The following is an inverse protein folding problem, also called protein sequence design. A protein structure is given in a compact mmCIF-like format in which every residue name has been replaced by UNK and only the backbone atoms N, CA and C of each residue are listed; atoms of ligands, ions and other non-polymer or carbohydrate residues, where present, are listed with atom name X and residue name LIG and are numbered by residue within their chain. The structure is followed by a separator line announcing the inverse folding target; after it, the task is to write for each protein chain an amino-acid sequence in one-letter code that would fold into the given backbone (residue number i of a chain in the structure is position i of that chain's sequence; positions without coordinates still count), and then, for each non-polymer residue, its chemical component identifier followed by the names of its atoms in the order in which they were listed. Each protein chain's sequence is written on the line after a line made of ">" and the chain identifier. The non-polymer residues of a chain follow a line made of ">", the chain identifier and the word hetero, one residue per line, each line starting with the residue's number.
data_IF_942824961546
#
_entry.id   IF_942824961546
#
_cell.length_a   1.000
_cell.length_b   1.000
_cell.length_c   1.000
_cell.angle_alpha   90.00
_cell.angle_beta   90.00
_cell.angle_gamma   90.00
#
_symmetry.space_group_name_H-M   'P 1'
#
loop_
_entity.id
_entity.type
_entity.pdbx_description
1 polymer ?
#
# COMPACT_ATOMS: atom_id res chain seq x y z
N UNK A 1 36.73 27.70 -50.83
CA UNK A 1 36.24 26.48 -49.33
C UNK A 1 35.56 27.06 -48.34
N UNK A 2 35.81 28.22 -47.64
CA UNK A 2 34.81 29.11 -46.63
C UNK A 2 33.77 28.99 -46.59
N UNK A 3 32.70 29.38 -47.76
CA UNK A 3 31.47 29.61 -48.25
C UNK A 3 30.79 28.21 -47.93
N UNK A 4 31.31 27.01 -48.65
CA UNK A 4 31.06 25.52 -48.10
C UNK A 4 30.83 25.12 -46.67
N UNK A 5 32.04 25.39 -45.82
CA UNK A 5 32.01 25.26 -44.51
C UNK A 5 30.68 26.06 -44.18
N UNK A 6 30.65 27.12 -44.33
CA UNK A 6 29.70 28.20 -43.87
C UNK A 6 28.21 27.34 -43.94
N UNK A 7 27.85 26.80 -44.78
CA UNK A 7 26.92 26.14 -45.58
C UNK A 7 26.78 25.05 -44.73
N UNK A 8 27.14 24.50 -44.62
CA UNK A 8 27.16 22.96 -43.91
C UNK A 8 27.25 23.14 -42.15
N UNK A 9 28.14 24.56 -41.77
CA UNK A 9 27.54 24.77 -40.43
C UNK A 9 26.59 25.09 -40.03
N UNK A 10 25.38 26.19 -40.83
CA UNK A 10 24.26 26.67 -40.78
C UNK A 10 23.18 25.37 -41.19
N UNK A 11 23.75 24.56 -41.86
CA UNK A 11 22.50 23.28 -42.30
C UNK A 11 22.75 22.55 -40.82
N UNK A 12 23.86 22.48 -40.34
CA UNK A 12 23.97 21.26 -38.76
C UNK A 12 23.11 22.18 -37.97
N UNK A 13 23.24 23.46 -37.62
CA UNK A 13 22.85 24.19 -36.71
C UNK A 13 21.10 23.90 -36.85
N UNK A 14 20.99 24.23 -38.05
CA UNK A 14 19.10 24.16 -38.41
C UNK A 14 18.55 22.76 -37.74
N UNK A 15 19.45 21.72 -38.66
CA UNK A 15 19.07 20.54 -37.80
C UNK A 15 18.78 20.11 -36.58
N UNK A 16 20.14 20.45 -35.79
CA UNK A 16 19.92 20.29 -34.17
C UNK A 16 18.94 21.34 -33.74
N UNK A 17 18.61 22.32 -34.10
CA UNK A 17 17.29 22.65 -33.81
C UNK A 17 15.80 22.13 -33.84
N UNK A 18 15.53 21.74 -35.19
CA UNK A 18 14.82 20.78 -35.75
C UNK A 18 14.74 19.44 -34.65
N UNK A 19 15.63 18.60 -34.18
CA UNK A 19 15.84 18.17 -33.72
C UNK A 19 15.35 18.24 -32.34
N UNK A 20 16.02 19.11 -31.93
CA UNK A 20 15.05 20.06 -30.26
C UNK A 20 13.77 20.10 -30.13
N UNK A 21 13.14 20.95 -31.09
CA UNK A 21 11.36 21.42 -31.46
C UNK A 21 10.72 19.80 -31.58
N UNK A 22 11.16 18.89 -32.43
CA UNK A 22 10.59 17.90 -32.29
C UNK A 22 10.43 16.78 -31.03
N UNK A 23 11.76 16.87 -30.21
CA UNK A 23 11.70 16.49 -28.68
C UNK A 23 10.57 16.97 -28.02
N UNK A 24 10.73 18.60 -27.97
CA UNK A 24 9.97 18.93 -27.34
C UNK A 24 8.69 18.71 -27.58
N UNK A 25 8.03 18.42 -28.77
CA UNK A 25 6.80 18.56 -29.26
C UNK A 25 6.56 17.42 -28.62
N UNK A 26 7.48 15.86 -29.10
CA UNK A 26 7.02 14.84 -28.69
C UNK A 26 6.78 14.30 -26.93
N UNK A 27 7.36 15.09 -26.01
CA UNK A 27 7.24 16.02 -24.96
C UNK A 27 6.15 16.51 -24.27
N UNK A 28 5.91 17.10 -25.04
CA UNK A 28 4.52 18.30 -24.75
C UNK A 28 3.23 17.31 -25.41
N UNK A 29 3.59 16.27 -26.17
CA UNK A 29 2.26 15.60 -26.99
C UNK A 29 2.15 14.01 -25.93
N UNK A 30 3.09 13.86 -25.25
CA UNK A 30 3.16 13.06 -24.10
C UNK A 30 2.63 13.55 -22.69
N UNK A 31 2.63 14.66 -22.13
CA UNK A 31 2.13 15.07 -21.49
C UNK A 31 0.89 15.72 -21.31
N UNK A 32 0.30 15.98 -22.54
CA UNK A 32 -0.81 16.33 -23.13
C UNK A 32 -1.92 14.80 -23.65
N UNK A 33 -1.58 14.16 -23.87
CA UNK A 33 -1.78 12.42 -23.82
C UNK A 33 -2.37 12.16 -22.47
N UNK A 34 -1.26 12.18 -21.55
CA UNK A 34 -1.97 11.74 -20.36
C UNK A 34 -2.59 12.63 -19.66
N UNK A 35 -2.78 14.39 -19.89
CA UNK A 35 -3.62 14.75 -19.29
C UNK A 35 -4.83 14.81 -19.82
N UNK A 36 -5.29 14.43 -21.37
CA UNK A 36 -6.21 13.99 -22.11
C UNK A 36 -7.02 12.31 -21.81
N UNK A 37 -5.78 11.60 -21.30
CA UNK A 37 -6.36 10.52 -20.79
C UNK A 37 -6.61 10.68 -18.96
N UNK A 38 -6.05 11.37 -18.39
CA UNK A 38 -6.66 11.66 -17.08
C UNK A 38 -8.17 12.52 -16.96
N UNK A 39 -8.52 13.65 -18.07
CA UNK A 39 -9.53 13.96 -18.06
C UNK A 39 -10.29 12.88 -18.60
N UNK A 40 -10.45 12.22 -19.85
CA UNK A 40 -11.55 11.38 -20.29
C UNK A 40 -11.79 10.40 -19.36
N UNK A 41 -10.91 9.69 -18.36
CA UNK A 41 -11.12 9.00 -17.13
C UNK A 41 -12.16 9.74 -16.56
N UNK A 42 -11.59 11.18 -15.75
CA UNK A 42 -12.55 11.90 -14.54
C UNK A 42 -13.94 12.51 -15.28
N UNK A 43 -13.99 12.31 -16.75
CA UNK A 43 -15.33 12.72 -17.52
C UNK A 43 -16.13 11.62 -17.33
N UNK A 44 -16.08 10.60 -17.46
CA UNK A 44 -16.98 9.43 -17.14
C UNK A 44 -17.02 8.84 -15.78
N UNK A 45 -16.51 9.79 -14.32
CA UNK A 45 -16.78 9.23 -13.04
C UNK A 45 -18.07 10.51 -12.98
N UNK A 46 -19.15 9.78 -12.39
CA UNK A 46 -19.76 11.18 -11.36
C UNK A 46 -18.73 11.85 -10.20
N UNK A 47 -19.36 13.44 -10.77
CA UNK A 47 -18.02 14.36 -10.50
C UNK A 47 -16.85 13.52 -9.33
N UNK A 48 -16.13 13.76 -9.81
CA UNK A 48 -14.74 13.18 -9.18
C UNK A 48 -14.47 13.83 -7.93
N UNK A 49 -14.57 13.49 -6.79
CA UNK A 49 -14.65 14.13 -5.43
C UNK A 49 -13.27 13.92 -5.15
N UNK A 50 -12.92 15.18 -5.35
CA UNK A 50 -11.37 15.54 -4.65
C UNK A 50 -11.28 15.17 -3.50
N UNK A 51 -10.81 14.17 -3.28
CA UNK A 51 -10.15 13.89 -1.72
C UNK A 51 -8.49 14.62 -1.39
N UNK A 52 -8.98 15.60 -0.74
CA UNK A 52 -7.72 16.36 -0.18
C UNK A 52 -6.79 15.01 0.64
N UNK A 53 -5.90 15.09 1.02
CA UNK A 53 -4.56 14.69 1.87
C UNK A 53 -5.33 14.84 2.74
N UNK A 54 -5.92 13.37 4.03
CA UNK A 54 -6.63 13.56 4.95
C UNK A 54 -5.63 13.50 6.15
N UNK A 55 -5.45 14.51 7.03
CA UNK A 55 -4.29 14.55 8.49
C UNK A 55 -5.06 14.05 9.63
N UNK A 56 -4.41 13.27 9.99
CA UNK A 56 -4.71 12.59 11.49
C UNK A 56 -5.08 13.74 12.44
N UNK A 57 -5.80 13.42 13.18
CA UNK A 57 -5.92 14.59 14.43
C UNK A 57 -5.51 13.90 15.50
N UNK A 58 -5.32 12.35 15.66
CA UNK A 58 -4.58 11.40 16.20
C UNK A 58 -3.42 10.75 16.23
N UNK A 59 -2.86 11.21 15.05
CA UNK A 59 -1.42 10.98 14.72
C UNK A 59 -0.60 11.95 14.21
N UNK A 60 0.20 12.70 14.59
CA UNK A 60 0.87 13.90 14.42
C UNK A 60 1.47 13.27 12.86
N UNK A 61 2.15 12.22 12.92
CA UNK A 61 2.84 12.18 11.96
C UNK A 61 2.93 11.02 11.16
N UNK A 62 1.26 10.68 10.95
CA UNK A 62 -0.15 10.25 10.10
C UNK A 62 0.87 10.38 8.53
N UNK A 63 1.32 9.51 7.67
CA UNK A 63 1.55 9.93 6.68
C UNK A 63 0.71 8.77 5.11
N UNK A 64 0.66 9.29 4.00
CA UNK A 64 -0.31 8.31 2.84
C UNK A 64 0.73 8.92 1.83
N UNK A 65 0.74 7.67 0.87
CA UNK A 65 1.37 8.09 -0.68
C UNK A 65 0.32 9.04 -1.63
N UNK A 66 1.22 9.78 -2.23
CA UNK A 66 0.40 11.21 -2.88
C UNK A 66 -0.45 10.62 -3.87
N UNK A 67 -1.77 11.24 -3.59
CA UNK A 67 -2.69 10.71 -4.78
C UNK A 67 -2.64 10.85 -6.36
N UNK A 68 -3.13 10.12 -7.06
CA UNK A 68 -2.53 10.14 -8.39
C UNK A 68 -0.93 10.37 -9.02
N UNK A 69 -0.43 9.57 -8.05
CA UNK A 69 1.24 9.85 -8.43
C UNK A 69 1.61 8.07 -8.61
N UNK A 70 2.38 8.34 -9.59
CA UNK A 70 3.54 6.91 -9.73
C UNK A 70 4.36 6.84 -9.15
N UNK A 71 4.96 6.20 -8.60
CA UNK A 71 6.29 5.77 -7.60
C UNK A 71 6.80 4.64 -7.89
N UNK A 72 8.00 5.17 -8.86
CA UNK A 72 8.62 4.17 -9.09
C UNK A 72 10.07 4.21 -8.09
N UNK A 73 10.52 2.77 -7.71
CA UNK A 73 11.66 2.22 -6.79
C UNK A 73 12.68 1.34 -7.35
N UNK A 74 13.32 1.13 -7.02
CA UNK A 74 14.65 0.70 -8.02
C UNK A 74 15.52 0.40 -6.43
N UNK A 75 15.12 -0.61 -5.63
CA UNK A 75 16.17 -0.96 -4.43
C UNK A 75 17.27 -1.46 -5.33
N UNK A 76 18.73 -0.99 -5.18
CA UNK A 76 19.81 -2.16 -6.03
C UNK A 76 19.73 -3.43 -5.82
N UNK A 77 19.20 -3.91 -4.54
CA UNK A 77 19.50 -5.66 -4.15
C UNK A 77 18.10 -6.29 -5.21
N UNK A 78 16.98 -5.45 -5.64
CA UNK A 78 15.93 -5.86 -6.16
C UNK A 78 16.55 -6.09 -7.65
N UNK A 79 17.22 -5.76 -8.16
CA UNK A 79 17.79 -5.84 -10.00
C UNK A 79 17.11 -6.14 -10.71
N UNK A 80 15.69 -5.21 -10.52
CA UNK A 80 14.49 -4.47 -11.39
C UNK A 80 13.67 -3.25 -10.77
N UNK A 81 13.16 -2.95 -11.24
CA UNK A 81 12.60 -1.38 -11.29
C UNK A 81 10.76 -2.25 -10.79
N UNK A 82 10.34 -1.31 -9.73
CA UNK A 82 8.67 -1.78 -9.73
C UNK A 82 8.09 -0.14 -9.35
N UNK A 83 6.81 -0.59 -9.54
CA UNK A 83 6.10 0.95 -9.84
C UNK A 83 4.68 0.85 -9.12
N UNK A 84 4.35 1.73 -8.49
CA UNK A 84 3.33 1.81 -7.89
C UNK A 84 2.36 2.92 -8.08
N UNK A 85 1.41 2.49 -8.44
CA UNK A 85 -0.04 3.57 -9.21
C UNK A 85 -0.81 3.70 -8.20
N UNK A 86 -0.21 4.74 -7.56
CA UNK A 86 -1.44 5.64 -6.64
C UNK A 86 -2.69 6.18 -7.05
N UNK A 87 -3.84 5.84 -6.79
CA UNK A 87 -5.15 6.38 -6.78
C UNK A 87 -5.52 7.34 -6.78
N UNK A 88 -6.26 8.24 -7.10
CA UNK A 88 -7.37 9.56 -6.87
C UNK A 88 -7.34 9.55 -4.87
N UNK A 89 -8.13 8.49 -4.63
CA UNK A 89 -8.00 8.15 -2.84
C UNK A 89 -6.78 8.03 -2.08
N UNK A 90 -5.58 8.32 -2.74
CA UNK A 90 -4.20 7.93 -1.79
C UNK A 90 -3.67 6.27 -1.83
N UNK A 91 -4.69 5.42 -2.72
CA UNK A 91 -4.59 3.97 -2.84
C UNK A 91 -3.50 3.69 -3.54
N UNK A 92 -3.05 2.47 -2.86
CA UNK A 92 -1.53 1.93 -4.19
C UNK A 92 -2.79 0.51 -4.95
N UNK A 93 -3.61 1.19 -6.16
CA UNK A 93 -4.72 0.61 -6.88
C UNK A 93 -4.29 1.00 -8.35
N UNK A 94 -4.88 -0.21 -9.11
CA UNK A 94 -5.16 -0.23 -10.60
C UNK A 94 -6.22 0.64 -10.71
N UNK A 95 -7.67 0.75 -10.11
CA UNK A 95 -8.51 1.13 -10.16
C UNK A 95 -8.96 2.56 -8.82
N UNK A 96 -9.87 3.35 -9.76
CA UNK A 96 -10.61 4.14 -8.89
C UNK A 96 -11.73 3.72 -8.20
N UNK A 97 -12.51 3.58 -7.12
CA UNK A 97 -13.69 3.19 -6.89
C UNK A 97 -14.60 4.22 -6.17
N UNK A 98 -16.23 3.72 -6.64
CA UNK A 98 -16.89 4.63 -6.54
C UNK A 98 -17.41 4.18 -4.68
N UNK A 99 -17.89 5.44 -4.41
CA UNK A 99 -18.22 5.50 -2.75
C UNK A 99 -19.65 4.62 -2.67
N UNK A 100 -20.34 4.87 -3.20
CA UNK A 100 -21.96 4.13 -3.53
C UNK A 100 -21.34 2.45 -3.78
N UNK A 101 -21.33 1.59 -3.67
CA UNK A 101 -21.02 0.16 -3.80
C UNK A 101 -22.53 -0.05 -5.14
N UNK A 102 -22.04 -1.09 -6.02
CA UNK A 102 -22.53 -1.36 -6.83
C UNK A 102 -23.64 -2.23 -6.37
N UNK A 103 -25.28 -1.80 -6.84
CA UNK A 103 -26.61 -2.91 -5.85
C UNK A 103 -25.88 -4.41 -6.06
N UNK A 104 -25.57 -4.81 -6.38
CA UNK A 104 -25.07 -6.53 -6.82
C UNK A 104 -23.46 -6.52 -6.15
N UNK A 105 -22.98 -5.81 -5.81
CA UNK A 105 -21.40 -5.83 -5.26
C UNK A 105 -21.05 -6.34 -3.81
N UNK A 106 -19.75 -6.75 -4.22
CA UNK A 106 -19.27 -7.52 -2.67
C UNK A 106 -17.99 -6.82 -2.48
N UNK A 107 -17.69 -5.89 -1.62
CA UNK A 107 -16.84 -5.24 -1.70
C UNK A 107 -15.73 -5.60 -0.25
N UNK A 108 -14.62 -5.93 -0.57
CA UNK A 108 -13.60 -6.13 0.80
C UNK A 108 -12.73 -4.93 0.49
N UNK A 109 -12.84 -4.81 1.97
CA UNK A 109 -11.32 -3.62 2.41
C UNK A 109 -10.01 -3.95 3.13
N UNK A 110 -8.88 -4.23 2.68
CA UNK A 110 -7.98 -5.28 3.08
C UNK A 110 -6.87 -3.54 3.82
N UNK A 111 -6.51 -4.10 5.45
CA UNK A 111 -5.91 -3.30 6.11
C UNK A 111 -4.58 -4.06 6.01
N UNK A 112 -3.56 -3.47 6.41
CA UNK A 112 -2.21 -3.63 6.93
C UNK A 112 -0.99 -3.18 6.29
N UNK A 113 0.27 -3.55 6.83
CA UNK A 113 1.61 -2.94 6.24
C UNK A 113 1.97 -2.83 4.89
N UNK A 114 3.25 -2.87 5.07
CA UNK A 114 4.01 -3.23 3.73
C UNK A 114 3.99 -4.47 2.61
N UNK A 115 3.43 -5.54 3.80
CA UNK A 115 2.66 -6.70 2.58
C UNK A 115 1.24 -6.93 2.21
N UNK A 116 0.28 -5.92 2.57
CA UNK A 116 -0.60 -5.34 2.23
C UNK A 116 -0.57 -4.06 0.98
N UNK A 117 0.30 -2.88 1.46
CA UNK A 117 0.73 -2.29 -0.09
C UNK A 117 1.11 -3.04 -1.13
N UNK A 118 2.29 -3.90 -1.04
CA UNK A 118 2.58 -4.46 -2.03
C UNK A 118 3.70 -3.99 -2.34
N UNK A 119 4.68 -3.99 -1.13
CA UNK A 119 6.04 -3.02 -1.19
C UNK A 119 7.03 -4.11 -1.77
N UNK A 120 7.69 -3.67 -3.07
CA UNK A 120 9.06 -4.38 -3.81
C UNK A 120 7.84 -5.09 -5.04
N UNK A 121 6.62 -5.32 -4.98
CA UNK A 121 6.38 -5.48 -6.31
C UNK A 121 5.32 -4.34 -6.98
N UNK A 122 4.71 -4.64 -8.42
CA UNK A 122 4.28 -3.94 -9.21
C UNK A 122 2.65 -3.78 -8.68
N UNK A 123 2.29 -2.60 -8.52
CA UNK A 123 0.68 -2.51 -8.22
C UNK A 123 -0.15 -3.73 -8.28
N UNK A 124 0.08 -4.05 -10.05
CA UNK A 124 -0.73 -5.56 -10.38
C UNK A 124 -0.41 -6.96 -10.21
N UNK A 125 0.75 -6.79 -9.55
CA UNK A 125 1.04 -7.93 -9.01
C UNK A 125 0.84 -8.19 -7.08
N UNK A 126 0.19 -6.84 -6.18
CA UNK A 126 -0.04 -6.82 -5.09
C UNK A 126 -1.58 -8.14 -4.66
N UNK A 127 -1.07 -8.34 -3.62
CA UNK A 127 -2.01 -9.78 -3.25
C UNK A 127 -3.63 -9.14 -3.26
N UNK A 128 -3.79 -8.10 -3.15
CA UNK A 128 -5.22 -7.74 -3.15
C UNK A 128 -5.68 -7.28 -4.56
N UNK A 129 -4.82 -6.64 -5.39
CA UNK A 129 -5.35 -6.89 -7.04
C UNK A 129 -5.50 -8.66 -7.41
N UNK A 130 -4.86 -9.09 -7.02
CA UNK A 130 -4.82 -10.41 -7.43
C UNK A 130 -6.03 -11.61 -6.50
N UNK A 131 -6.29 -10.56 -5.50
CA UNK A 131 -7.56 -11.07 -4.69
C UNK A 131 -8.91 -10.58 -6.03
N UNK A 132 -8.91 -9.45 -5.75
CA UNK A 132 -9.84 -9.37 -7.20
C UNK A 132 -10.03 -10.13 -7.97
N UNK A 133 -9.13 -10.09 -9.01
CA UNK A 133 -8.91 -10.86 -10.17
C UNK A 133 -9.35 -12.17 -10.19
N UNK A 134 -8.52 -12.79 -8.93
CA UNK A 134 -9.09 -14.08 -8.49
C UNK A 134 -10.81 -14.47 -8.26
N UNK A 135 -11.35 -13.65 -7.02
CA UNK A 135 -12.35 -13.87 -7.06
C UNK A 135 -13.73 -13.61 -8.37
N UNK A 136 -13.33 -12.30 -9.11
CA UNK A 136 -14.09 -12.34 -10.42
C UNK A 136 -14.09 -13.58 -11.38
N UNK A 137 -12.96 -14.58 -11.35
CA UNK A 137 -12.39 -15.57 -11.94
C UNK A 137 -13.57 -16.83 -11.98
N UNK A 138 -13.75 -17.18 -10.44
CA UNK A 138 -14.03 -18.30 -10.09
C UNK A 138 -15.54 -17.96 -10.08
N UNK A 139 -16.37 -16.80 -9.47
CA UNK A 139 -17.77 -16.51 -9.13
C UNK A 139 -18.23 -16.20 -10.21
N UNK A 140 -19.18 -17.38 -10.77
CA UNK A 140 -19.42 -17.08 -12.26
C UNK A 140 -21.02 -16.14 -11.83
N UNK A 141 -21.17 -15.40 -10.64
CA UNK A 141 -22.56 -14.73 -10.46
C UNK A 141 -22.16 -13.63 -11.19
N UNK A 142 -23.13 -12.32 -11.53
CA UNK A 142 -22.84 -11.01 -12.62
C UNK A 142 -23.11 -10.14 -11.73
N UNK A 143 -21.97 -10.59 -10.30
CA UNK A 143 -21.83 -9.39 -9.06
C UNK A 143 -20.20 -8.77 -9.27
N UNK A 144 -20.51 -7.59 -9.06
CA UNK A 144 -19.33 -7.07 -9.26
C UNK A 144 -18.50 -6.85 -7.40
N UNK A 145 -16.68 -7.52 -8.03
CA UNK A 145 -15.71 -8.12 -6.88
C UNK A 145 -15.62 -6.80 -6.85
N UNK A 146 -14.80 -5.90 -5.87
CA UNK A 146 -13.89 -5.22 -5.45
C UNK A 146 -13.06 -5.34 -4.13
N UNK A 147 -11.92 -5.19 -4.17
CA UNK A 147 -10.83 -5.29 -3.36
C UNK A 147 -9.71 -4.26 -3.13
N UNK A 148 -10.31 -3.33 -2.28
CA UNK A 148 -9.76 -2.36 -2.22
C UNK A 148 -8.67 -2.31 -0.85
N UNK A 149 -7.46 -1.47 -1.69
CA UNK A 149 -6.20 -1.68 -0.83
C UNK A 149 -5.82 -0.53 0.35
N UNK A 150 -6.06 -0.70 1.51
CA UNK A 150 -5.20 0.68 2.55
C UNK A 150 -4.14 -0.22 2.93
N UNK A 151 -3.37 -1.01 2.54
CA UNK A 151 -1.82 -1.21 3.24
C UNK A 151 -0.76 0.39 3.22
N UNK A 152 -0.45 0.47 3.88
CA UNK A 152 0.80 1.62 3.94
C UNK A 152 1.75 0.74 4.64
N UNK A 153 2.94 0.81 4.54
CA UNK A 153 4.35 0.15 4.77
C UNK A 153 4.81 0.67 6.15
N UNK A 154 5.12 0.02 6.91
CA UNK A 154 5.45 0.63 8.07
C UNK A 154 4.13 0.46 9.34
N UNK A 155 2.96 0.58 8.77
CA UNK A 155 1.98 0.83 9.58
C UNK A 155 1.57 -0.49 10.71
N UNK A 156 1.36 -0.47 11.44
CA UNK A 156 0.96 -0.62 13.08
C UNK A 156 -0.65 -0.94 12.96
N UNK A 157 -1.12 -1.34 14.07
CA UNK A 157 -2.67 -1.24 14.47
C UNK A 157 -3.12 -0.20 14.56
N UNK A 158 -2.82 0.56 15.21
CA UNK A 158 -3.02 2.39 15.32
C UNK A 158 -3.19 2.88 14.43
N UNK A 159 -2.33 2.88 13.21
CA UNK A 159 -2.12 3.50 11.97
C UNK A 159 -3.13 3.30 10.91
N UNK A 160 -3.10 1.57 11.14
CA UNK A 160 -4.33 0.74 10.15
C UNK A 160 -5.30 1.51 10.19
N UNK A 161 -6.24 1.02 11.27
CA UNK A 161 -7.27 1.62 12.23
C UNK A 161 -7.65 3.08 11.26
N UNK A 162 -6.60 3.81 12.12
CA UNK A 162 -6.96 5.77 11.53
C UNK A 162 -7.06 5.44 10.41
N UNK A 163 -6.28 4.96 9.29
CA UNK A 163 -6.31 4.90 8.23
C UNK A 163 -7.78 4.18 7.77
N UNK A 164 -8.29 3.17 8.32
CA UNK A 164 -9.71 2.88 7.70
C UNK A 164 -10.75 3.52 8.23
N UNK A 165 -10.24 4.44 9.53
CA UNK A 165 -11.32 5.60 10.01
C UNK A 165 -11.73 6.65 8.72
N UNK A 166 -10.53 7.18 8.08
CA UNK A 166 -10.21 8.51 7.37
C UNK A 166 -10.47 7.32 5.70
N UNK A 167 -10.79 6.49 5.12
CA UNK A 167 -10.77 6.29 3.92
C UNK A 167 -11.08 4.93 3.46
N UNK A 168 -11.29 4.22 4.52
CA UNK A 168 -11.75 2.82 4.20
C UNK A 168 -13.62 2.84 4.65
N UNK A 169 -14.09 3.45 6.27
CA UNK A 169 -15.17 3.29 5.71
C UNK A 169 -16.19 3.87 5.21
N UNK A 170 -15.66 4.92 4.41
CA UNK A 170 -17.08 5.20 3.67
C UNK A 170 -17.28 4.24 2.14
N UNK A 171 -16.05 3.57 1.80
CA UNK A 171 -16.52 2.23 1.14
C UNK A 171 -17.22 1.29 1.45
N UNK A 172 -17.80 1.49 2.51
CA UNK A 172 -18.94 0.52 3.03
C UNK A 172 -18.81 -1.44 2.79
N UNK A 173 -17.40 -1.62 3.38
CA UNK A 173 -17.11 -3.06 3.01
C UNK A 173 -17.90 -4.48 3.76
N UNK A 174 -18.16 -4.68 3.12
CA UNK A 174 -19.10 -6.32 3.46
C UNK A 174 -18.13 -6.76 4.13
N UNK A 175 -16.73 -7.15 4.01
CA UNK A 175 -15.68 -7.71 4.62
C UNK A 175 -14.57 -7.18 4.84
N UNK A 176 -13.76 -6.79 6.23
CA UNK A 176 -12.29 -6.38 6.21
C UNK A 176 -11.23 -7.40 6.27
N UNK A 177 -10.41 -7.28 5.58
CA UNK A 177 -9.53 -8.60 5.56
C UNK A 177 -8.05 -7.27 5.88
N UNK A 178 -7.73 -8.44 7.48
CA UNK A 178 -6.44 -7.42 8.08
C UNK A 178 -5.57 -8.19 8.22
N UNK A 179 -4.50 -7.63 7.16
CA UNK A 179 -2.98 -8.66 7.58
C UNK A 179 -2.19 -8.55 8.31
N UNK A 180 -1.62 -9.11 9.32
CA UNK A 180 -1.14 -8.31 10.80
C UNK A 180 0.21 -9.56 10.49
N UNK A 181 1.04 -9.15 10.50
CA UNK A 181 2.78 -9.14 10.90
C UNK A 181 2.88 -9.55 12.72
N UNK A 182 3.38 -10.28 12.73
CA UNK A 182 4.31 -10.73 14.29
C UNK A 182 4.68 -9.23 15.06
N UNK A 183 5.15 -8.19 14.33
CA UNK A 183 5.57 -7.09 15.12
C UNK A 183 4.11 -5.42 15.01
N UNK A 184 2.65 -6.29 14.01
CA UNK A 184 2.67 -5.24 13.76
C UNK A 184 1.57 -4.89 15.42
N UNK A 185 1.22 -5.89 16.34
CA UNK A 185 1.13 -5.39 17.71
C UNK A 185 2.14 -4.78 18.59
N UNK A 186 3.45 -5.01 18.64
CA UNK A 186 4.79 -4.41 18.91
C UNK A 186 4.89 -3.06 18.41
N UNK A 187 4.62 -2.90 17.50
CA UNK A 187 5.02 -1.49 16.82
C UNK A 187 4.68 0.40 17.66
N UNK A 188 5.00 0.72 17.74
CA UNK A 188 4.64 2.56 17.99
C UNK A 188 5.28 3.30 16.29
N UNK A 189 4.08 3.05 15.67
CA UNK A 189 4.29 3.68 14.59
C UNK A 189 4.48 5.04 14.47
N UNK A 190 3.58 6.02 15.19
CA UNK A 190 4.10 6.83 15.61
C UNK A 190 5.34 7.65 15.94
N UNK A 191 5.76 6.81 17.01
CA UNK A 191 6.68 7.18 17.76
C UNK A 191 8.05 7.23 16.51
N UNK A 192 7.78 6.03 16.04
CA UNK A 192 9.13 5.59 14.62
C UNK A 192 9.13 7.01 13.55
N UNK A 193 8.24 7.61 13.34
CA UNK A 193 7.88 8.44 12.64
C UNK A 193 8.61 9.67 13.32
N UNK A 194 7.70 10.36 14.46
CA UNK A 194 8.82 11.40 14.95
C UNK A 194 9.95 11.11 15.04
N UNK A 195 11.12 10.18 15.71
CA UNK A 195 11.96 9.59 15.45
C UNK A 195 12.74 9.63 14.17
N UNK A 196 12.11 9.75 13.25
CA UNK A 196 12.57 9.64 12.25
C UNK A 196 12.62 11.45 11.47
N UNK A 197 11.63 11.87 11.61
CA UNK A 197 11.46 13.40 11.29
C UNK A 197 12.62 14.22 12.06
N UNK A 198 12.85 13.95 13.45
CA UNK A 198 13.54 14.14 14.41
C UNK A 198 15.29 14.17 13.45
N UNK A 199 15.52 13.09 13.06
CA UNK A 199 16.53 12.49 12.79
C UNK A 199 17.02 13.38 11.56
N UNK A 200 15.78 13.03 10.24
CA UNK A 200 15.75 14.01 9.30
C UNK A 200 16.03 15.45 9.65
N UNK A 201 15.78 15.96 10.31
CA UNK A 201 16.32 17.44 10.68
C UNK A 201 16.93 17.81 11.29
N UNK A 202 18.19 16.84 11.84
CA UNK A 202 19.29 17.17 11.77
C UNK A 202 20.41 16.98 11.53
N UNK A 203 20.21 16.26 10.08
CA UNK A 203 21.01 16.08 9.14
C UNK A 203 21.15 17.24 7.37
N UNK A 204 22.24 17.86 7.28
CA UNK A 204 22.46 18.42 6.06
C UNK A 204 21.06 18.32 5.46
N UNK A 205 20.76 19.64 4.28
CA UNK A 205 19.39 19.32 3.58
C UNK A 205 20.30 18.44 2.40
N UNK A 206 21.27 18.49 1.93
CA UNK A 206 22.27 17.45 0.97
C UNK A 206 21.73 15.80 1.18
N UNK A 207 22.43 15.72 2.54
CA UNK A 207 21.96 14.28 3.34
C UNK A 207 20.28 13.62 3.04
N UNK A 208 19.70 14.46 3.79
CA UNK A 208 18.42 14.57 3.58
C UNK A 208 17.78 14.30 2.31
N UNK A 209 18.47 14.49 1.42
CA UNK A 209 17.74 14.55 -0.08
C UNK A 209 18.18 13.10 -0.21
N UNK A 210 19.50 12.89 -0.28
CA UNK A 210 19.77 11.24 -0.53
C UNK A 210 19.71 10.20 -0.21
N UNK A 211 19.15 10.30 1.76
CA UNK A 211 17.93 9.50 2.40
C UNK A 211 16.71 9.80 1.70
N UNK A 212 16.06 10.27 1.30
CA UNK A 212 14.59 10.27 0.75
C UNK A 212 14.33 9.48 -0.59
N UNK A 213 15.81 9.82 -0.90
CA UNK A 213 15.96 9.09 -2.63
C UNK A 213 16.45 7.59 -2.23
N UNK A 214 16.69 6.78 -1.63
CA UNK A 214 17.12 6.27 -1.30
C UNK A 214 18.95 5.70 -1.60
N UNK A 215 19.42 6.58 -2.02
CA UNK A 215 21.12 7.04 -2.53
C UNK A 215 22.08 6.73 -1.24
N UNK A 216 21.28 6.80 -0.24
CA UNK A 216 22.12 5.94 1.24
C UNK A 216 21.80 4.90 1.79
N UNK A 217 21.53 3.80 1.18
CA UNK A 217 21.58 2.35 1.38
C UNK A 217 20.94 2.27 3.13
N UNK A 218 22.08 2.60 3.92
CA UNK A 218 21.68 2.82 5.53
C UNK A 218 22.79 3.99 6.03
N UNK A 219 21.75 5.10 6.70
CA UNK A 219 22.58 5.98 7.37
C UNK A 219 23.06 5.16 8.94
N UNK A 220 24.06 5.27 9.24
CA UNK A 220 23.64 4.67 11.00
C UNK A 220 23.21 5.09 11.84
N UNK A 221 22.39 6.26 11.42
CA UNK A 221 21.42 7.17 12.07
C UNK A 221 20.26 6.49 12.10
N UNK A 222 19.74 6.00 11.07
CA UNK A 222 18.13 5.70 10.50
C UNK A 222 18.57 4.26 11.34
N UNK A 223 19.36 3.17 11.48
CA UNK A 223 19.40 1.95 12.39
C UNK A 223 19.51 2.29 13.61
N UNK A 224 20.04 3.38 14.43
CA UNK A 224 19.97 3.70 15.77
C UNK A 224 18.86 3.80 16.00
N UNK A 225 17.82 4.93 15.12
CA UNK A 225 16.48 5.67 15.75
C UNK A 225 15.26 4.24 15.51
N UNK A 226 15.68 3.23 14.87
CA UNK A 226 14.46 1.90 14.40
C UNK A 226 14.81 1.05 15.39
N UNK A 227 16.14 0.76 15.96
CA UNK A 227 16.42 0.32 17.28
C UNK A 227 15.72 0.91 18.26
N UNK A 228 16.15 1.84 18.74
CA UNK A 228 15.30 2.43 20.08
C UNK A 228 13.89 2.69 19.53
N UNK A 229 13.16 2.91 18.43
CA UNK A 229 11.92 2.54 18.85
C UNK A 229 11.29 1.24 18.97
N UNK A 230 12.12 0.15 18.79
CA UNK A 230 11.65 -1.29 19.16
C UNK A 230 11.52 -1.32 20.10
N UNK A 231 13.29 -0.61 21.45
CA UNK A 231 13.49 -0.90 22.49
C UNK A 231 12.60 -0.41 23.63
N UNK A 232 11.54 0.08 23.42
CA UNK A 232 10.52 1.00 24.07
C UNK A 232 9.66 -0.49 24.63
N UNK A 233 9.52 -0.74 25.80
CA UNK A 233 8.10 -1.37 26.30
C UNK A 233 7.51 -2.39 25.68
N UNK A 234 7.33 -3.44 24.90
CA UNK A 234 7.22 -4.30 23.79
C UNK A 234 5.80 -4.40 24.79
N UNK A 235 5.62 -4.42 26.19
CA UNK A 235 3.99 -4.96 26.54
C UNK A 235 3.34 -3.66 26.97
N UNK A 236 3.60 -2.61 26.73
CA UNK A 236 2.88 -0.73 26.70
C UNK A 236 2.55 -0.95 25.25
N UNK A 237 3.44 -1.27 24.37
CA UNK A 237 3.12 -1.11 23.15
C UNK A 237 2.42 -2.65 22.49
N UNK A 238 1.68 -3.52 22.56
CA UNK A 238 1.10 -4.76 22.77
C UNK A 238 -0.40 -4.06 23.36
N UNK A 239 -0.33 -3.39 24.70
CA UNK A 239 -1.83 -3.16 25.48
C UNK A 239 -2.03 -1.82 24.38
N UNK A 240 -1.05 -0.62 23.94
CA UNK A 240 -1.63 0.63 23.35
C UNK A 240 -2.16 -0.14 21.74
N UNK A 241 -1.72 -0.98 21.19
CA UNK A 241 -2.06 -1.05 19.79
C UNK A 241 -3.28 -2.37 20.16
N UNK A 242 -3.51 -2.94 21.50
CA UNK A 242 -4.84 -3.73 21.96
C UNK A 242 -6.10 -2.80 21.96
N UNK A 243 -5.62 -1.35 22.81
CA UNK A 243 -6.66 -0.30 22.71
C UNK A 243 -7.21 -0.25 21.36
N UNK A 244 -6.44 0.46 20.26
CA UNK A 244 -6.09 0.78 18.49
C UNK A 244 -7.35 -0.29 18.17
N UNK A 245 -7.03 -1.68 18.55
CA UNK A 245 -7.91 -2.74 17.85
C UNK A 245 -8.95 -2.97 18.20
N UNK A 246 -9.31 -2.31 19.66
CA UNK A 246 -10.54 -2.37 20.66
C UNK A 246 -11.87 -1.12 20.13
N UNK A 247 -10.50 -0.28 19.52
CA UNK A 247 -11.70 1.41 19.45
C UNK A 247 -12.20 0.75 17.52
N UNK A 248 -11.09 0.30 16.91
CA UNK A 248 -11.66 -0.23 15.49
C UNK A 248 -12.82 -0.89 15.61
N UNK A 249 -12.86 -2.17 16.67
CA UNK A 249 -13.72 -2.98 16.68
C UNK A 249 -15.35 -2.39 17.28
N UNK A 250 -15.32 -1.59 18.16
CA UNK A 250 -16.46 -0.65 18.66
C UNK A 250 -17.09 0.68 17.09
N UNK A 251 -15.88 1.06 16.35
CA UNK A 251 -15.98 1.63 14.88
C UNK A 251 -16.77 0.92 13.48
N UNK A 252 -16.65 -0.54 13.38
CA UNK A 252 -16.42 -1.82 12.61
C UNK A 252 -17.45 -2.58 13.21
N UNK A 253 -18.77 -2.78 12.54
CA UNK A 253 -19.59 -3.84 13.57
C UNK A 253 -19.75 -4.93 11.67
N UNK A 254 -18.76 -4.63 11.03
CA UNK A 254 -19.30 -5.96 9.43
C UNK A 254 -18.36 -6.90 9.73
N UNK A 255 -17.81 -7.87 9.20
CA UNK A 255 -17.22 -9.20 9.28
C UNK A 255 -16.02 -8.53 8.57
N UNK A 256 -15.18 -9.29 9.56
CA UNK A 256 -13.71 -8.92 9.92
C UNK A 256 -13.06 -10.09 9.61
N UNK A 257 -11.90 -10.38 9.02
CA UNK A 257 -10.87 -11.70 8.72
C UNK A 257 -9.18 -10.94 9.20
N UNK A 258 -9.19 -11.70 10.11
CA UNK A 258 -7.43 -11.08 10.30
C UNK A 258 -7.11 -12.26 9.56
N UNK A 259 -5.75 -11.73 8.82
CA UNK A 259 -4.82 -12.86 8.61
C UNK A 259 -3.65 -13.10 9.11
N UNK A 260 -3.45 -13.20 9.97
CA UNK A 260 -1.93 -13.94 11.09
C UNK A 260 -0.99 -14.48 10.31
N UNK A 261 0.02 -13.97 9.11
CA UNK A 261 1.13 -14.15 9.28
C UNK A 261 2.49 -14.86 10.12
N UNK A 262 2.62 -15.80 10.01
CA UNK A 262 3.85 -16.25 10.83
C UNK A 262 3.20 -16.41 11.96
N UNK A 263 2.25 -17.03 12.53
CA UNK A 263 1.63 -17.11 14.06
C UNK A 263 2.51 -17.95 14.93
N UNK A 264 3.74 -18.52 14.59
CA UNK A 264 4.06 -18.83 15.67
C UNK A 264 5.77 -18.66 15.69
N UNK A 265 5.83 -17.45 15.20
CA UNK A 265 7.12 -16.43 15.61
C UNK A 265 5.91 -14.82 16.50
N UNK A 266 4.95 -14.94 16.69
CA UNK A 266 3.99 -14.07 17.59
C UNK A 266 4.65 -14.22 18.97
N UNK A 267 4.94 -12.94 19.60
CA UNK A 267 4.83 -12.62 21.07
C UNK A 267 3.33 -13.16 21.63
N UNK A 268 3.89 -14.14 22.54
CA UNK A 268 2.31 -14.50 23.46
C UNK A 268 2.00 -13.57 23.71
N UNK A 269 1.94 -12.56 24.39
CA UNK A 269 1.37 -11.58 25.34
C UNK A 269 0.31 -10.64 23.77
N UNK A 270 1.05 -10.09 22.27
CA UNK A 270 0.20 -10.01 20.95
C UNK A 270 -0.69 -10.76 20.81
N UNK A 271 -0.33 -12.43 20.79
CA UNK A 271 -1.26 -13.44 20.24
C UNK A 271 -2.78 -13.38 21.25
N UNK A 272 -2.45 -13.06 22.77
CA UNK A 272 -3.37 -13.32 23.37
C UNK A 272 -3.68 -11.63 23.56
N UNK A 273 -3.88 -10.83 23.17
CA UNK A 273 -4.26 -9.61 22.98
C UNK A 273 -4.73 -9.99 21.79
N UNK A 274 -4.50 -9.94 20.88
CA UNK A 274 -5.54 -10.37 19.57
C UNK A 274 -6.97 -11.07 19.57
N UNK A 275 -6.41 -12.40 20.53
CA UNK A 275 -7.42 -13.29 20.46
C UNK A 275 -8.73 -12.90 22.16
N UNK A 276 -8.03 -11.77 22.87
CA UNK A 276 -9.09 -11.15 23.72
C UNK A 276 -9.61 -10.26 23.16
N UNK A 277 -9.57 -9.70 21.98
CA UNK A 277 -10.25 -8.67 21.61
C UNK A 277 -11.25 -8.93 20.62
N UNK A 278 -11.19 -10.16 20.38
CA UNK A 278 -11.95 -10.98 19.11
C UNK A 278 -12.87 -11.97 19.90
N UNK A 279 -12.72 -12.31 21.00
CA UNK A 279 -13.46 -13.22 21.64
C UNK A 279 -14.81 -13.14 21.95
N UNK A 280 -15.76 -12.60 21.84
CA UNK A 280 -17.00 -11.87 22.03
C UNK A 280 -17.50 -11.45 20.67
N UNK A 281 -16.99 -11.39 19.55
CA UNK A 281 -17.63 -11.56 18.14
C UNK A 281 -17.88 -12.65 17.22
N UNK A 282 -18.42 -13.07 17.14
CA UNK A 282 -19.42 -14.07 16.36
C UNK A 282 -19.04 -13.84 14.50
N UNK A 283 -18.63 -12.43 14.50
CA UNK A 283 -18.41 -12.12 12.88
C UNK A 283 -16.91 -11.73 12.30
N UNK A 284 -15.98 -12.56 13.13
CA UNK A 284 -14.85 -12.13 13.16
C UNK A 284 -14.23 -13.22 13.47
N UNK A 285 -12.71 -13.63 12.30
CA UNK A 285 -12.07 -15.12 12.23
C UNK A 285 -10.65 -14.66 12.26
N UNK A 286 -10.01 -15.88 13.02
CA UNK A 286 -8.39 -15.16 12.49
C UNK A 286 -7.89 -16.74 11.62
N UNK A 287 -7.20 -16.43 10.51
CA UNK A 287 -6.87 -17.18 9.43
C UNK A 287 -5.51 -16.87 9.84
N UNK A 288 -4.54 -18.22 10.37
CA UNK A 288 -3.49 -18.15 10.65
C UNK A 288 -2.46 -18.49 9.08
N UNK A 289 -2.41 -18.38 8.76
CA UNK A 289 -1.91 -18.31 7.17
C UNK A 289 -0.66 -19.07 7.33
N UNK A 290 -0.14 -19.96 6.03
CA UNK A 290 0.90 -21.31 6.14
C UNK A 290 2.36 -20.02 5.85
N UNK A 291 3.59 -20.09 6.87
CA UNK A 291 4.10 -19.49 6.45
C UNK A 291 4.87 -19.28 5.16
N UNK A 292 5.37 -18.19 4.45
CA UNK A 292 6.34 -18.18 3.17
C UNK A 292 7.44 -18.46 3.04
N UNK A 293 7.83 -18.53 2.26
CA UNK A 293 9.01 -19.95 1.84
C UNK A 293 10.08 -18.88 1.42
N UNK A 294 11.47 -18.40 2.16
CA UNK A 294 12.29 -17.60 1.94
C UNK A 294 13.35 -17.87 0.26
N UNK A 295 13.50 -16.95 -0.55
CA UNK A 295 14.21 -17.70 -1.56
C UNK A 295 13.00 -18.57 -2.46
N UNK A 296 11.74 -18.34 -2.14
CA UNK A 296 10.75 -18.35 -3.20
C UNK A 296 9.51 -17.74 -3.57
N UNK A 297 9.30 -17.36 -1.77
CA UNK A 297 8.09 -16.49 -2.00
C UNK A 297 8.39 -15.30 -1.50
N UNK A 298 9.43 -15.16 -0.56
CA UNK A 298 10.27 -13.99 0.03
C UNK A 298 11.28 -13.40 -0.76
N UNK A 299 11.57 -12.27 -1.05
CA UNK A 299 12.64 -11.47 -0.97
C UNK A 299 13.64 -11.46 0.28
N UNK A 300 14.88 -11.13 -0.34
CA UNK A 300 15.96 -11.30 0.75
C UNK A 300 15.99 -10.49 2.06
N UNK A 301 15.03 -9.25 1.68
CA UNK A 301 14.32 -8.84 3.03
C UNK A 301 13.20 -9.01 4.07
N UNK A 302 12.84 -10.18 3.39
CA UNK A 302 11.70 -10.63 4.11
C UNK A 302 10.34 -10.26 3.59
N UNK A 303 10.21 -9.31 2.65
CA UNK A 303 9.07 -9.18 1.96
C UNK A 303 8.68 -9.83 0.67
N UNK A 304 6.89 -10.53 0.74
CA UNK A 304 7.12 -11.10 -0.11
C UNK A 304 7.29 -10.75 -2.00
N UNK A 305 7.42 -11.36 -2.72
CA UNK A 305 7.83 -11.38 -3.87
C UNK A 305 6.36 -11.50 -5.13
N UNK A 306 6.17 -11.51 -6.21
CA UNK A 306 5.00 -11.43 -6.97
C UNK A 306 4.65 -13.28 -6.57
N UNK A 307 5.32 -13.84 -6.49
CA UNK A 307 4.95 -15.56 -6.36
C UNK A 307 4.25 -15.42 -4.89
N UNK A 308 5.15 -14.66 -3.66
CA UNK A 308 4.61 -14.84 -2.51
C UNK A 308 3.03 -13.96 -1.92
N UNK A 309 2.63 -12.87 -3.07
CA UNK A 309 1.48 -12.11 -2.75
C UNK A 309 0.61 -12.84 -3.63
N UNK A 310 0.67 -13.86 -4.70
CA UNK A 310 -0.12 -14.72 -5.56
C UNK A 310 -0.54 -15.56 -4.37
N UNK A 311 0.01 -16.48 -3.86
CA UNK A 311 -0.01 -17.70 -2.59
C UNK A 311 -0.83 -16.69 -1.65
N UNK A 312 -0.48 -15.55 -1.51
CA UNK A 312 -1.48 -14.91 -0.19
C UNK A 312 -2.64 -14.51 -0.80
N UNK A 313 -2.67 -14.34 -1.91
CA UNK A 313 -4.54 -14.52 -2.48
C UNK A 313 -5.43 -15.28 -2.53
N UNK A 314 -4.54 -16.46 -2.88
CA UNK A 314 -5.13 -17.52 -3.13
C UNK A 314 -5.26 -18.11 -1.75
N UNK A 315 -4.45 -18.35 -0.67
CA UNK A 315 -4.55 -18.95 0.31
C UNK A 315 -6.03 -17.90 1.24
N UNK A 316 -6.23 -16.64 0.92
CA UNK A 316 -7.58 -15.39 1.39
C UNK A 316 -8.43 -16.10 0.97
N UNK A 317 -8.84 -16.00 -0.35
CA UNK A 317 -9.74 -17.00 -1.60
C UNK A 317 -9.83 -17.60 -1.01
N UNK A 318 -9.25 -19.11 -0.53
CA UNK A 318 -9.59 -20.07 -0.66
C UNK A 318 -10.41 -19.80 0.85
N UNK A 319 -9.91 -19.67 2.12
CA UNK A 319 -10.32 -19.39 3.23
C UNK A 319 -11.57 -19.05 3.16
N UNK A 320 -12.13 -17.32 2.11
CA UNK A 320 -13.18 -17.23 2.76
C UNK A 320 -14.33 -17.65 1.78
N UNK A 321 -13.83 -18.51 1.08
CA UNK A 321 -14.66 -19.30 0.13
C UNK A 321 -15.28 -20.58 0.77
N UNK A 322 -14.19 -21.38 1.53
CA UNK A 322 -14.24 -22.16 2.25
C UNK A 322 -15.29 -22.20 3.38
N UNK A 323 -15.25 -20.76 4.28
CA UNK A 323 -16.18 -20.62 5.50
C UNK A 323 -17.14 -19.51 5.17
N UNK A 324 -17.17 -19.45 3.80
CA UNK A 324 -18.87 -19.25 3.53
C UNK A 324 -18.51 -17.52 3.77
N UNK A 325 -17.37 -16.80 4.12
CA UNK A 325 -17.49 -15.34 4.20
C UNK A 325 -18.26 -14.54 2.61
N UNK A 326 -17.92 -15.02 1.95
CA UNK A 326 -18.69 -14.67 0.62
C UNK A 326 -19.25 -15.78 -0.14
N UNK A 327 -20.52 -15.68 -0.27
CA UNK A 327 -21.27 -16.58 -1.10
C UNK A 327 -21.19 -16.32 -2.34
N UNK A 328 -20.88 -17.14 -3.29
CA UNK A 328 -20.24 -17.03 -5.02
C UNK A 328 -20.92 -18.44 -5.41
N UNK A 329 -21.42 -18.43 -6.52
CA UNK A 329 -22.15 -19.35 -7.41
C UNK A 329 -21.30 -19.73 -8.15
N UNK A 330 -20.49 -20.96 -8.28
CA UNK A 330 -18.93 -21.21 -8.66
C UNK A 330 -19.29 -21.28 -10.57
#
# INVERSE_FOLDING_TARGET
>A
MKTAVKRAALGFLIFSELCIIIFLCVRVAGQVQKQIHSVKYAANLPAAVYYPQVKSERFPHFFEPEAGSIINDHPAWLGHNVSYSINADNLNERNDYAIFKPVDGFRIVTLGDSFTYGLFVNTYENYTELLEDYLVSVCSDRRQYEVINLGVPAYDVGYSAERFRLRGQKYNPDLVVWFVNPFTFEGDADRRQALEDEYLSEISVADRWKVLNGKIEYYPGVLAWQQQAKETNIDQNIEKQAQYFREFLASYQGDLLIVANQWDLWNPAAADALQRELADRDNAWIYKMDPLVPGVTLLPDGHPNAEGHKRISENIASYILENKLLTCVP
#
